data_IF_225176904884
#
_entry.id   IF_225176904884
#
_cell.length_a   1.000
_cell.length_b   1.000
_cell.length_c   1.000
_cell.angle_alpha   90.00
_cell.angle_beta   90.00
_cell.angle_gamma   90.00
#
_symmetry.space_group_name_H-M   'P 1'
#
loop_
_entity.id
_entity.type
_entity.pdbx_description
1 polymer ?
#
# COMPACT_ATOMS: atom_id res chain seq x y z
N UNK A 1 0.35 4.36 -20.14
CA UNK A 1 -1.25 4.67 -20.88
C UNK A 1 -1.74 5.06 -19.48
N UNK A 2 -2.29 3.82 -18.27
CA UNK A 2 -2.85 4.44 -17.46
C UNK A 2 -3.05 5.92 -16.84
N UNK A 3 -1.07 5.68 -16.22
CA UNK A 3 -0.91 7.02 -15.68
C UNK A 3 -1.33 8.78 -16.35
N UNK A 4 -0.81 7.97 -17.83
CA UNK A 4 -0.86 9.52 -18.38
C UNK A 4 -2.29 9.79 -18.62
N UNK A 5 -2.68 9.12 -18.94
CA UNK A 5 -4.14 9.30 -19.10
C UNK A 5 -5.34 9.86 -18.01
N UNK A 6 -4.60 9.11 -16.51
CA UNK A 6 -5.32 10.02 -15.51
C UNK A 6 -4.50 11.27 -15.30
N UNK A 7 -3.30 11.55 -15.45
CA UNK A 7 -2.65 13.54 -15.66
C UNK A 7 -3.47 13.54 -16.43
N UNK A 8 -3.67 13.96 -17.56
CA UNK A 8 -4.59 14.56 -18.78
C UNK A 8 -5.82 15.01 -17.98
N UNK A 9 -6.38 14.27 -17.22
CA UNK A 9 -8.02 14.16 -16.89
C UNK A 9 -7.62 15.54 -15.64
N UNK A 10 -6.41 14.82 -15.00
CA UNK A 10 -6.57 15.78 -13.68
C UNK A 10 -6.47 17.30 -14.05
N UNK A 11 -5.31 17.18 -15.35
CA UNK A 11 -5.50 18.47 -16.29
C UNK A 11 -6.43 19.35 -17.02
N UNK A 12 -7.60 18.37 -17.37
CA UNK A 12 -8.77 18.92 -18.15
C UNK A 12 -9.69 19.44 -16.73
N UNK A 13 -9.79 18.92 -16.14
CA UNK A 13 -11.19 19.06 -15.43
C UNK A 13 -10.34 19.64 -13.72
N UNK A 14 -9.32 20.19 -13.76
CA UNK A 14 -8.68 20.76 -12.20
C UNK A 14 -8.91 19.94 -11.19
N UNK A 15 -9.09 18.74 -10.99
CA UNK A 15 -9.38 17.57 -10.00
C UNK A 15 -8.32 16.88 -9.68
N UNK A 16 -7.59 17.13 -8.63
CA UNK A 16 -6.39 16.20 -8.28
C UNK A 16 -6.25 14.48 -7.99
N UNK A 17 -7.21 13.64 -8.63
CA UNK A 17 -7.10 12.30 -8.77
C UNK A 17 -5.99 11.61 -8.05
N UNK A 18 -5.53 10.88 -7.29
CA UNK A 18 -4.61 9.99 -6.87
C UNK A 18 -4.04 9.05 -8.11
N UNK A 19 -3.31 9.34 -8.78
CA UNK A 19 -2.74 8.08 -9.75
C UNK A 19 -2.79 7.05 -9.21
N UNK A 20 -2.65 6.08 -8.00
CA UNK A 20 -1.85 4.98 -7.91
C UNK A 20 -3.81 4.56 -7.47
N UNK A 21 -4.62 5.31 -6.52
CA UNK A 21 -6.14 4.83 -6.55
C UNK A 21 -7.10 4.75 -8.06
N UNK A 22 -6.40 5.51 -9.08
CA UNK A 22 -6.99 5.65 -10.54
C UNK A 22 -6.54 4.56 -10.89
N UNK A 23 -5.07 4.15 -10.97
CA UNK A 23 -4.52 2.90 -11.29
C UNK A 23 -5.27 1.34 -10.97
N UNK A 24 -5.55 1.50 -9.58
CA UNK A 24 -5.50 0.33 -9.03
C UNK A 24 -7.33 -0.02 -9.32
N UNK A 25 -8.03 1.47 -9.78
CA UNK A 25 -9.87 1.05 -9.70
C UNK A 25 -9.48 0.27 -11.17
N UNK A 26 -8.72 1.00 -12.00
CA UNK A 26 -8.86 0.12 -14.03
C UNK A 26 -7.45 -0.93 -13.90
N UNK A 27 -6.78 -1.81 -13.23
CA UNK A 27 -6.20 -3.03 -12.86
C UNK A 27 -6.97 -4.37 -13.30
N UNK A 28 -8.24 -4.54 -12.66
CA UNK A 28 -9.27 -5.30 -12.76
C UNK A 28 -9.83 -6.01 -14.34
N UNK A 29 -9.58 -3.94 -15.24
CA UNK A 29 -9.98 -4.54 -16.61
C UNK A 29 -8.92 -4.94 -17.75
N UNK A 30 -7.95 -4.98 -16.88
CA UNK A 30 -6.81 -5.02 -17.82
C UNK A 30 -5.30 -6.36 -17.35
N UNK A 31 -5.63 -6.46 -15.98
CA UNK A 31 -5.04 -7.58 -15.47
C UNK A 31 -5.40 -8.70 -14.40
N UNK A 32 -4.85 -10.29 -14.57
CA UNK A 32 -5.40 -11.17 -13.25
C UNK A 32 -4.87 -10.58 -12.28
N UNK A 33 -5.50 -10.44 -11.36
CA UNK A 33 -4.90 -10.27 -9.95
C UNK A 33 -3.51 -10.96 -9.27
N UNK A 34 -3.78 -12.02 -9.30
CA UNK A 34 -2.61 -12.92 -9.55
C UNK A 34 -1.33 -12.35 -9.88
N UNK A 35 -1.11 -11.80 -11.23
CA UNK A 35 -0.37 -11.54 -12.37
C UNK A 35 0.37 -9.95 -11.75
N UNK A 36 -0.31 -9.49 -10.50
CA UNK A 36 -0.16 -8.08 -10.24
C UNK A 36 1.00 -8.03 -8.75
N UNK A 37 0.31 -9.10 -7.50
CA UNK A 37 1.24 -9.94 -6.38
C UNK A 37 2.29 -10.03 -6.44
N UNK A 38 3.40 -9.34 -6.20
CA UNK A 38 4.76 -10.22 -6.18
C UNK A 38 4.49 -11.45 -4.32
N UNK A 39 4.87 -12.44 -4.69
CA UNK A 39 5.28 -13.37 -3.69
C UNK A 39 5.93 -12.90 -2.37
N UNK A 40 7.22 -12.44 -2.61
CA UNK A 40 7.96 -11.88 -1.71
C UNK A 40 7.53 -10.89 -0.82
N UNK A 41 6.41 -9.68 -1.66
CA UNK A 41 6.27 -8.80 -1.37
C UNK A 41 4.75 -9.47 0.11
N UNK A 42 4.07 -10.00 -0.61
CA UNK A 42 3.31 -10.51 0.26
C UNK A 42 3.53 -11.53 1.53
N UNK A 43 4.70 -12.15 1.16
CA UNK A 43 5.82 -12.63 2.72
C UNK A 43 5.68 -11.74 3.89
N UNK A 44 6.30 -10.62 3.02
CA UNK A 44 6.59 -9.57 4.16
C UNK A 44 5.53 -8.90 5.16
N UNK A 45 4.34 -8.38 4.06
CA UNK A 45 3.28 -8.20 4.52
C UNK A 45 2.55 -9.35 5.98
N UNK A 46 2.58 -10.48 5.15
CA UNK A 46 2.42 -11.90 6.35
C UNK A 46 3.29 -11.43 7.86
N UNK A 47 4.55 -11.47 7.36
CA UNK A 47 6.20 -11.19 8.56
C UNK A 47 5.49 -10.12 9.31
N UNK A 48 5.05 -9.13 8.67
CA UNK A 48 4.80 -7.60 9.69
C UNK A 48 3.58 -7.68 10.43
N UNK A 49 2.23 -8.51 9.76
CA UNK A 49 1.67 -8.90 11.09
C UNK A 49 1.45 -10.06 11.79
N UNK A 50 2.26 -10.86 11.76
CA UNK A 50 2.75 -11.93 12.71
C UNK A 50 3.45 -11.12 13.83
N UNK A 51 4.37 -10.67 13.20
CA UNK A 51 5.68 -9.87 14.44
C UNK A 51 4.60 -8.99 14.89
N UNK A 52 3.96 -8.00 14.85
CA UNK A 52 3.15 -6.89 14.90
C UNK A 52 1.93 -8.14 16.03
N UNK A 53 1.65 -9.07 15.81
CA UNK A 53 0.22 -9.64 16.36
C UNK A 53 0.91 -10.17 17.27
N UNK A 54 1.86 -11.30 17.59
CA UNK A 54 2.94 -12.10 18.63
C UNK A 54 4.36 -10.84 19.08
N UNK A 55 4.08 -10.13 18.71
CA UNK A 55 5.10 -8.82 19.61
C UNK A 55 6.32 -9.90 19.16
N UNK A 56 6.99 -10.24 18.50
CA UNK A 56 7.71 -11.04 17.93
C UNK A 56 8.67 -10.29 16.56
N UNK A 57 10.23 -10.38 17.31
CA UNK A 57 11.26 -9.63 15.63
C UNK A 57 10.61 -10.40 14.76
N UNK A 58 10.72 -9.67 13.79
CA UNK A 58 11.23 -10.05 12.28
C UNK A 58 12.09 -11.00 11.90
N UNK A 59 13.09 -10.73 12.26
CA UNK A 59 14.31 -11.02 12.17
C UNK A 59 15.40 -11.47 13.07
N UNK A 60 16.61 -11.84 13.97
CA UNK A 60 17.21 -12.10 14.92
C UNK A 60 17.91 -10.74 14.72
N UNK A 61 17.99 -10.67 16.54
CA UNK A 61 18.82 -9.49 16.71
C UNK A 61 18.34 -7.95 16.87
N UNK A 62 18.84 -7.01 16.87
CA UNK A 62 19.02 -5.70 16.78
C UNK A 62 18.31 -4.78 15.77
N UNK A 63 18.33 -3.48 15.52
CA UNK A 63 17.78 -2.92 14.59
C UNK A 63 18.94 -2.86 13.72
N UNK A 64 19.75 -2.87 13.75
CA UNK A 64 21.16 -2.81 12.79
C UNK A 64 21.54 -4.13 12.08
N UNK A 65 20.96 -5.25 12.85
CA UNK A 65 20.86 -6.71 12.32
C UNK A 65 19.77 -7.25 11.29
N UNK A 66 19.01 -5.95 11.20
CA UNK A 66 17.89 -6.25 10.58
C UNK A 66 17.80 -6.05 9.18
N UNK A 67 17.43 -6.78 8.18
CA UNK A 67 17.87 -6.55 6.89
C UNK A 67 17.05 -4.81 6.10
N UNK A 68 18.23 -4.47 5.52
CA UNK A 68 17.74 -2.99 4.74
C UNK A 68 16.81 -3.08 4.44
N UNK A 69 16.57 -4.03 3.14
CA UNK A 69 15.14 -4.04 2.85
C UNK A 69 14.45 -4.02 3.84
N UNK A 70 14.47 -5.14 4.44
CA UNK A 70 13.05 -5.15 5.13
C UNK A 70 12.73 -4.09 5.97
N UNK A 71 13.67 -3.24 6.57
CA UNK A 71 13.39 -2.05 7.27
C UNK A 71 12.55 -0.81 6.64
N UNK A 72 12.94 -0.56 5.23
CA UNK A 72 12.05 0.01 4.39
C UNK A 72 11.19 -0.56 3.57
N UNK A 73 10.20 -1.88 3.42
CA UNK A 73 9.40 -1.85 3.50
C UNK A 73 8.31 -1.94 4.88
N UNK A 74 8.91 -2.47 5.51
CA UNK A 74 8.04 -2.13 7.03
C UNK A 74 7.40 -0.52 7.48
N UNK A 75 8.38 0.25 7.02
CA UNK A 75 7.63 1.82 6.82
C UNK A 75 6.86 2.28 5.90
N UNK A 76 7.25 2.11 4.99
CA UNK A 76 6.09 1.69 3.86
C UNK A 76 5.11 1.02 3.97
N UNK A 77 4.80 -0.01 4.52
CA UNK A 77 3.65 -0.93 4.98
C UNK A 77 2.84 -0.21 6.10
N UNK A 78 3.78 0.53 7.10
CA UNK A 78 3.44 1.44 8.56
C UNK A 78 2.84 2.75 8.12
N UNK A 79 3.01 3.38 7.05
CA UNK A 79 2.47 4.45 6.37
C UNK A 79 1.23 4.41 5.60
N UNK A 80 1.74 3.61 5.06
CA UNK A 80 -0.02 2.62 4.12
C UNK A 80 -1.11 2.85 5.13
N UNK A 81 -0.79 1.84 6.03
CA UNK A 81 -1.80 1.43 7.15
C UNK A 81 -2.41 2.10 7.79
N UNK A 82 -1.74 3.30 8.12
CA UNK A 82 -2.23 4.15 8.61
C UNK A 82 -2.80 5.41 7.65
N UNK A 83 -2.42 5.40 6.78
CA UNK A 83 -3.64 6.09 5.80
C UNK A 83 -4.50 5.53 5.51
N UNK A 84 -4.88 4.16 5.08
CA UNK A 84 -5.70 3.14 5.17
C UNK A 84 -6.58 3.88 6.38
N UNK A 85 -6.51 3.81 7.58
CA UNK A 85 -7.24 3.93 8.60
C UNK A 85 -8.01 5.42 8.81
N UNK A 86 -7.14 6.39 8.28
CA UNK A 86 -7.37 7.59 8.16
C UNK A 86 -8.87 7.64 7.05
N UNK A 87 -8.58 7.14 6.08
CA UNK A 87 -9.45 7.20 5.06
C UNK A 87 -10.91 6.52 5.40
N UNK A 88 -10.51 5.16 6.17
CA UNK A 88 -12.12 4.58 6.68
C UNK A 88 -12.61 5.06 7.16
N UNK A 89 -12.08 6.07 8.76
CA UNK A 89 -12.30 6.81 9.67
C UNK A 89 -13.30 8.07 8.88
N UNK A 90 -12.23 8.75 7.92
CA UNK A 90 -12.98 9.75 7.35
C UNK A 90 -14.34 9.61 6.52
N UNK A 91 -14.90 8.41 5.76
CA UNK A 91 -15.59 7.47 5.12
C UNK A 91 -16.73 7.60 6.25
N UNK A 92 -16.45 6.99 7.18
CA UNK A 92 -17.65 6.40 8.41
C UNK A 92 -18.11 7.96 8.77
N UNK A 93 -17.37 9.18 8.90
CA UNK A 93 -17.75 10.00 9.37
C UNK A 93 -18.89 10.94 8.48
N UNK A 94 -18.59 10.92 7.04
CA UNK A 94 -19.02 10.94 6.05
C UNK A 94 -20.44 10.45 5.38
N UNK A 95 -20.99 9.48 6.19
CA UNK A 95 -22.08 8.39 6.07
C UNK A 95 -23.04 8.64 7.59
N UNK A 96 -22.36 9.59 8.54
CA UNK A 96 -23.36 10.07 9.52
C UNK A 96 -23.71 10.98 9.57
#
# INVERSE_FOLDING_TARGET
MLVAETRALNEKTGKDFDIAASVKAQLPLFACSSAIYDKDVVKDLERYWYCKEFNVPPYPGSFDDQPVDWIERYFIIKKTLIQKEKEINAKARNKS
#
